data_IF_944762490048
#
_entry.id   IF_944762490048
#
_cell.length_a   1.000
_cell.length_b   1.000
_cell.length_c   1.000
_cell.angle_alpha   90.00
_cell.angle_beta   90.00
_cell.angle_gamma   90.00
#
_symmetry.space_group_name_H-M   'P 1'
#
loop_
_entity.id
_entity.type
_entity.pdbx_description
1 polymer ?
#
# COMPACT_ATOMS: atom_id res chain seq x y z
N UNK A 1 -20.40 34.98 30.12
CA UNK A 1 -18.54 34.66 29.74
C UNK A 1 -18.50 33.17 29.14
N UNK A 2 -18.42 32.99 28.12
CA UNK A 2 -18.03 32.21 26.77
C UNK A 2 -16.67 31.91 26.33
N UNK A 3 -16.81 30.56 26.48
CA UNK A 3 -15.39 29.69 26.22
C UNK A 3 -15.51 29.13 24.81
N UNK A 4 -15.77 29.23 23.87
CA UNK A 4 -15.99 29.29 22.65
C UNK A 4 -15.32 30.25 21.39
N UNK A 5 -13.58 29.95 21.21
CA UNK A 5 -12.96 30.03 20.58
C UNK A 5 -11.30 30.16 20.87
N UNK A 6 -10.77 28.99 20.57
CA UNK A 6 -9.31 28.97 19.79
C UNK A 6 -9.50 27.86 18.39
N UNK A 7 -10.03 28.69 17.63
CA UNK A 7 -9.72 28.73 16.14
C UNK A 7 -8.10 28.07 16.22
N UNK A 8 -8.10 26.69 15.93
CA UNK A 8 -6.86 26.08 15.16
C UNK A 8 -6.65 26.63 13.96
N UNK A 9 -5.96 27.63 13.81
CA UNK A 9 -5.01 28.09 12.37
C UNK A 9 -3.61 28.48 12.84
N UNK A 10 -3.47 26.96 12.61
CA UNK A 10 -1.54 26.52 12.04
C UNK A 10 -1.80 26.34 10.86
N UNK A 11 -1.11 27.16 9.89
CA UNK A 11 -0.44 27.27 8.49
C UNK A 11 0.76 26.21 8.20
N UNK A 12 0.93 25.59 8.20
CA UNK A 12 2.04 24.40 7.76
C UNK A 12 2.54 25.40 6.56
N UNK A 13 3.53 26.16 6.89
CA UNK A 13 4.36 27.02 5.84
C UNK A 13 5.94 26.93 6.52
N UNK A 14 7.09 26.13 5.84
CA UNK A 14 8.35 26.14 5.73
C UNK A 14 8.90 25.84 4.57
N UNK A 15 9.25 26.38 3.83
CA UNK A 15 10.46 27.21 3.09
C UNK A 15 11.32 26.40 2.68
N UNK A 16 11.34 27.06 1.19
CA UNK A 16 12.49 27.17 0.46
C UNK A 16 13.11 25.59 -0.49
N UNK A 17 13.04 25.18 -1.85
CA UNK A 17 13.01 24.94 -2.83
C UNK A 17 14.72 25.01 -3.33
N UNK A 18 15.84 25.70 -2.98
CA UNK A 18 16.86 26.33 -3.25
C UNK A 18 17.81 26.74 -2.64
N UNK A 19 17.97 26.15 -1.35
CA UNK A 19 18.80 26.58 -0.68
C UNK A 19 20.06 25.66 0.06
N UNK A 20 20.98 25.15 -1.40
CA UNK A 20 21.79 24.26 -1.02
C UNK A 20 23.15 25.65 -1.05
N UNK A 21 23.45 25.78 0.18
CA UNK A 21 25.17 26.52 0.60
C UNK A 21 24.83 28.32 0.40
N UNK A 22 24.04 28.80 1.10
CA UNK A 22 23.99 30.15 1.09
C UNK A 22 24.34 31.14 2.98
N UNK A 23 24.57 30.75 3.68
CA UNK A 23 25.30 31.18 5.12
C UNK A 23 26.08 32.47 4.47
N UNK A 24 26.63 32.76 3.20
CA UNK A 24 27.62 32.89 3.06
C UNK A 24 27.49 34.39 2.34
N UNK A 25 26.29 34.61 1.98
CA UNK A 25 25.69 35.90 1.00
C UNK A 25 25.89 36.98 1.22
N UNK A 26 26.59 37.93 0.89
CA UNK A 26 26.18 39.04 1.41
C UNK A 26 25.60 40.13 1.03
N UNK A 27 24.60 41.03 1.36
CA UNK A 27 23.21 41.47 0.99
C UNK A 27 23.62 42.01 -0.48
N UNK A 28 24.11 42.63 -1.28
CA UNK A 28 24.45 42.61 -2.33
C UNK A 28 24.25 41.29 -3.40
N UNK A 29 25.11 40.27 -2.92
CA UNK A 29 24.72 38.91 -3.60
C UNK A 29 23.05 38.33 -3.63
N UNK A 30 22.56 38.93 -2.49
CA UNK A 30 21.21 38.15 -2.01
C UNK A 30 20.06 39.37 -3.06
N UNK A 31 20.39 40.33 -2.88
CA UNK A 31 19.80 41.24 -3.73
C UNK A 31 19.82 41.27 -5.75
N UNK A 32 21.09 40.86 -6.12
CA UNK A 32 21.16 40.35 -7.27
C UNK A 32 20.52 39.32 -7.62
N UNK A 33 20.52 38.22 -6.76
CA UNK A 33 20.29 36.91 -7.08
C UNK A 33 18.69 37.16 -7.14
N UNK A 34 17.81 37.80 -6.59
CA UNK A 34 16.09 38.58 -5.98
C UNK A 34 16.20 38.81 -7.31
N UNK A 35 17.03 39.85 -7.94
CA UNK A 35 17.26 40.58 -9.42
C UNK A 35 17.08 39.79 -10.46
N UNK A 36 18.03 38.71 -10.53
CA UNK A 36 17.76 37.64 -11.36
C UNK A 36 16.79 36.73 -11.55
N UNK A 37 15.86 37.07 -10.66
CA UNK A 37 15.12 35.72 -10.59
C UNK A 37 13.69 35.66 -11.34
N UNK A 38 13.17 35.02 -12.25
CA UNK A 38 11.89 35.35 -12.94
C UNK A 38 10.72 35.85 -12.09
N UNK A 39 9.89 36.67 -12.58
CA UNK A 39 8.72 36.76 -12.77
C UNK A 39 7.92 35.80 -11.52
N UNK A 40 7.53 34.57 -11.66
CA UNK A 40 7.28 33.75 -10.89
C UNK A 40 7.89 33.31 -10.02
N UNK A 41 9.16 33.27 -9.64
CA UNK A 41 10.11 33.26 -8.92
C UNK A 41 9.74 34.43 -7.44
N UNK A 42 9.82 35.72 -8.18
CA UNK A 42 9.46 36.65 -7.81
C UNK A 42 7.99 36.15 -6.40
N UNK A 43 6.92 36.23 -7.66
CA UNK A 43 6.08 36.32 -6.62
C UNK A 43 5.76 35.04 -5.60
N UNK A 44 6.55 34.19 -6.28
CA UNK A 44 6.84 32.62 -5.08
C UNK A 44 6.66 33.11 -3.95
N UNK A 45 8.26 33.87 -3.77
CA UNK A 45 9.44 34.69 -2.62
C UNK A 45 8.28 35.40 -1.97
N UNK A 46 7.40 36.74 -2.36
CA UNK A 46 6.74 37.71 -2.02
C UNK A 46 5.37 36.88 -1.27
N UNK A 47 4.33 35.54 -1.55
CA UNK A 47 3.89 34.73 -1.52
C UNK A 47 4.18 34.03 0.09
N UNK A 48 5.78 33.80 0.14
CA UNK A 48 6.43 33.09 1.38
C UNK A 48 6.61 34.36 2.44
N UNK A 49 6.94 34.91 1.49
CA UNK A 49 7.32 36.09 2.60
C UNK A 49 6.14 36.91 3.29
N UNK A 50 5.03 37.08 2.85
CA UNK A 50 3.63 37.83 3.70
C UNK A 50 2.91 36.23 4.52
N UNK A 51 2.94 35.05 3.99
CA UNK A 51 2.68 34.12 5.02
C UNK A 51 3.82 33.99 6.17
N UNK A 52 5.26 34.28 5.84
CA UNK A 52 5.73 34.26 7.10
C UNK A 52 5.66 35.68 8.31
N UNK A 53 5.20 36.47 7.63
CA UNK A 53 4.90 37.94 8.69
C UNK A 53 3.78 37.61 8.88
N UNK A 54 2.93 37.47 8.32
CA UNK A 54 1.50 36.85 8.50
C UNK A 54 1.54 35.39 10.54
N UNK A 55 2.33 35.80 10.59
CA UNK A 55 2.95 34.39 11.74
C UNK A 55 2.84 35.01 12.91
N UNK A 56 2.57 34.33 14.23
CA UNK A 56 2.53 35.15 15.21
C UNK A 56 4.25 35.62 15.82
N UNK A 57 3.96 36.46 16.76
CA UNK A 57 5.73 36.72 16.87
C UNK A 57 6.57 35.97 17.41
N UNK A 58 6.30 35.31 18.06
CA UNK A 58 7.06 34.00 18.85
C UNK A 58 7.06 32.83 17.89
N UNK A 59 6.14 32.70 16.97
CA UNK A 59 6.47 31.50 16.32
C UNK A 59 7.72 32.20 15.22
N UNK A 60 7.51 33.19 14.67
CA UNK A 60 8.32 34.00 13.87
C UNK A 60 9.64 33.92 14.13
N UNK A 61 10.04 34.28 15.71
CA UNK A 61 11.17 34.30 16.79
C UNK A 61 11.77 32.89 16.20
N UNK A 62 10.81 31.88 16.93
CA UNK A 62 11.12 30.63 16.59
C UNK A 62 12.13 29.60 15.90
N UNK A 63 10.91 30.14 14.47
CA UNK A 63 11.58 29.58 12.97
C UNK A 63 12.98 30.60 12.60
N UNK A 64 13.65 31.72 12.99
CA UNK A 64 14.68 32.05 12.82
C UNK A 64 15.68 31.61 13.62
N UNK A 65 15.21 31.55 14.58
CA UNK A 65 15.99 30.61 16.12
C UNK A 65 16.82 29.10 15.31
N UNK A 66 15.63 28.57 14.61
CA UNK A 66 16.02 26.86 14.05
C UNK A 66 16.54 26.93 12.82
N UNK A 67 16.38 28.41 11.80
CA UNK A 67 17.18 28.14 11.12
C UNK A 67 19.11 28.84 11.55
N UNK A 68 19.03 29.53 12.42
CA UNK A 68 20.08 29.88 13.08
C UNK A 68 20.82 28.77 13.54
N UNK A 69 20.26 27.64 14.28
CA UNK A 69 20.76 26.62 14.69
C UNK A 69 21.30 25.81 13.36
N UNK A 70 20.15 25.23 12.64
CA UNK A 70 21.12 25.12 10.97
C UNK A 70 21.91 24.95 10.52
N UNK A 71 22.39 25.97 10.69
CA UNK A 71 23.15 26.73 9.84
C UNK A 71 24.91 26.77 10.89
N UNK A 72 24.69 26.96 11.63
CA UNK A 72 25.56 26.58 12.80
C UNK A 72 25.93 25.46 13.08
N UNK A 73 25.47 24.69 12.34
CA UNK A 73 25.90 23.12 12.50
C UNK A 73 26.46 22.61 11.14
N UNK A 74 27.60 21.56 11.34
CA UNK A 74 28.16 20.82 10.48
C UNK A 74 27.20 19.94 10.11
N UNK A 75 26.05 19.21 10.31
CA UNK A 75 25.21 18.48 9.63
C UNK A 75 23.76 19.34 9.08
N UNK A 76 24.13 20.76 9.04
CA UNK A 76 23.02 21.87 8.83
C UNK A 76 22.68 21.34 7.24
N UNK A 77 23.25 21.69 6.22
CA UNK A 77 22.97 20.71 4.71
C UNK A 77 22.29 19.33 4.89
N UNK A 78 22.48 18.70 5.34
CA UNK A 78 21.51 17.45 5.38
C UNK A 78 20.43 17.11 6.34
N UNK A 79 20.48 18.33 7.46
CA UNK A 79 19.06 18.61 8.03
C UNK A 79 18.01 18.99 6.92
N UNK A 80 18.27 19.98 6.30
CA UNK A 80 17.97 20.27 5.65
C UNK A 80 17.20 19.85 4.22
N UNK A 81 17.99 19.10 3.82
CA UNK A 81 17.54 18.16 2.73
C UNK A 81 16.78 17.59 3.37
N UNK A 82 16.47 16.48 4.42
CA UNK A 82 15.84 15.71 5.44
C UNK A 82 14.57 16.22 5.45
N UNK A 83 14.64 17.33 6.08
CA UNK A 83 13.27 18.75 6.42
C UNK A 83 12.53 18.27 5.05
N UNK A 84 13.12 19.03 4.01
CA UNK A 84 12.66 18.91 2.48
C UNK A 84 11.93 17.70 2.03
N UNK A 85 12.52 16.45 1.68
CA UNK A 85 11.97 15.01 1.87
C UNK A 85 11.25 14.60 2.45
N UNK A 86 10.83 15.13 3.95
CA UNK A 86 9.89 15.00 5.16
C UNK A 86 8.44 15.58 4.63
N UNK A 87 8.63 17.19 4.36
CA UNK A 87 7.43 17.28 3.59
C UNK A 87 7.11 17.42 2.27
N UNK A 88 7.61 16.61 1.89
CA UNK A 88 7.24 16.44 0.20
C UNK A 88 6.37 14.76 0.78
N UNK A 89 7.09 14.23 1.14
CA UNK A 89 6.12 13.14 1.74
C UNK A 89 4.96 13.42 2.29
N UNK A 90 5.12 14.66 3.24
CA UNK A 90 3.93 14.56 4.16
C UNK A 90 2.56 15.45 2.91
N UNK A 91 3.13 15.93 1.58
CA UNK A 91 2.25 16.02 1.08
C UNK A 91 1.03 14.50 -0.03
N UNK A 92 2.02 13.98 0.18
CA UNK A 92 1.12 12.89 -0.12
C UNK A 92 0.53 11.96 0.79
N UNK A 93 0.20 12.37 1.75
CA UNK A 93 -0.54 11.42 2.87
C UNK A 93 -2.01 12.50 3.56
N UNK A 94 -2.77 12.08 3.35
CA UNK A 94 -4.40 12.79 3.81
C UNK A 94 -4.01 13.68 5.11
N UNK A 95 -5.14 14.62 5.10
CA UNK A 95 -5.21 15.68 6.03
C UNK A 95 -5.43 15.12 7.46
N UNK A 96 -6.19 14.08 7.35
CA UNK A 96 -6.48 13.40 8.71
C UNK A 96 -4.79 12.97 9.67
N UNK A 97 -4.22 12.35 8.43
CA UNK A 97 -3.06 11.57 9.10
C UNK A 97 -1.85 12.77 9.47
N UNK A 98 -2.02 13.97 8.71
CA UNK A 98 -1.20 15.15 8.81
C UNK A 98 -1.12 15.47 10.46
N UNK A 99 -2.81 15.77 10.79
CA UNK A 99 -2.67 16.61 12.09
C UNK A 99 -2.84 15.35 13.05
N UNK A 100 -2.73 14.05 12.58
CA UNK A 100 -2.41 13.05 13.91
C UNK A 100 -0.66 12.83 13.77
N UNK A 101 -0.05 13.20 13.17
CA UNK A 101 1.06 13.26 13.24
C UNK A 101 1.98 14.63 13.60
N UNK A 102 0.95 15.53 13.88
CA UNK A 102 1.36 16.62 14.38
C UNK A 102 1.15 16.94 16.12
N UNK A 103 -0.24 16.07 16.32
CA UNK A 103 -0.47 15.92 18.05
C UNK A 103 0.62 15.18 18.26
N UNK A 104 1.14 14.18 18.02
CA UNK A 104 2.37 13.20 18.85
C UNK A 104 3.48 13.83 19.38
N UNK A 105 3.76 13.01 20.24
CA UNK A 105 5.15 13.09 20.43
C UNK A 105 5.99 13.03 19.64
N UNK A 106 7.51 13.18 19.49
CA UNK A 106 8.43 13.14 18.43
C UNK A 106 8.67 11.52 18.03
N UNK A 107 8.94 10.51 19.03
CA UNK A 107 8.87 9.39 19.34
C UNK A 107 7.82 8.90 18.71
N UNK A 108 6.74 9.00 18.82
CA UNK A 108 5.62 8.43 18.59
C UNK A 108 5.26 8.35 17.43
N UNK A 109 5.43 10.01 16.87
CA UNK A 109 5.57 10.27 15.70
C UNK A 109 6.65 9.57 14.22
N UNK A 110 7.59 8.97 14.78
CA UNK A 110 8.29 8.29 13.91
C UNK A 110 7.66 6.80 13.90
N UNK A 111 7.26 6.23 14.80
CA UNK A 111 6.88 5.06 14.59
C UNK A 111 5.61 4.91 14.20
N UNK A 112 4.83 6.41 13.96
CA UNK A 112 3.24 6.47 12.92
C UNK A 112 3.86 6.68 11.63
N UNK A 113 4.74 7.36 11.37
CA UNK A 113 5.46 7.94 10.03
C UNK A 113 5.83 6.66 8.92
N UNK A 114 6.56 5.54 10.03
CA UNK A 114 7.28 4.24 10.06
C UNK A 114 5.78 2.99 9.40
N UNK A 115 4.50 3.31 10.34
CA UNK A 115 3.72 2.49 9.84
C UNK A 115 2.88 3.17 8.98
N UNK A 116 3.07 4.63 8.54
CA UNK A 116 2.10 4.80 6.77
C UNK A 116 3.45 4.69 5.93
N UNK A 117 4.37 5.13 5.84
CA UNK A 117 5.46 4.64 5.22
C UNK A 117 5.60 3.13 4.60
N UNK A 118 4.84 1.78 5.39
CA UNK A 118 4.58 0.88 4.81
C UNK A 118 3.52 0.26 4.90
N UNK A 119 2.59 1.30 5.04
CA UNK A 119 1.12 1.04 4.62
C UNK A 119 1.31 1.68 2.56
N UNK A 120 1.80 2.95 2.55
CA UNK A 120 2.14 3.48 1.28
C UNK A 120 2.44 2.04 0.53
N UNK A 121 3.61 1.64 0.97
CA UNK A 121 4.50 0.81 0.48
C UNK A 121 3.70 -0.27 0.05
N UNK A 122 2.59 -0.90 1.14
CA UNK A 122 1.65 -2.34 0.75
C UNK A 122 0.54 -1.53 -0.58
N UNK A 123 -0.10 -0.17 -0.20
CA UNK A 123 -0.89 0.38 -1.53
C UNK A 123 -0.08 0.02 -2.92
N UNK A 124 1.34 0.45 -2.95
CA UNK A 124 1.77 0.40 -3.99
C UNK A 124 2.01 -0.83 -4.63
N UNK A 125 2.66 -1.56 -3.85
CA UNK A 125 2.54 -2.86 -4.25
C UNK A 125 0.91 -3.88 -4.59
N UNK A 126 0.29 -3.91 -3.72
CA UNK A 126 -0.92 -4.13 -4.53
C UNK A 126 -1.80 -3.52 -5.52
N UNK A 127 -1.55 -1.92 -5.67
CA UNK A 127 -1.69 -1.67 -7.39
C UNK A 127 -1.02 -1.94 -8.56
N UNK A 128 0.13 -2.12 -8.05
CA UNK A 128 0.97 -2.93 -9.02
C UNK A 128 0.86 -4.46 -9.19
N UNK A 129 0.54 -5.07 -8.40
CA UNK A 129 0.08 -6.42 -8.22
C UNK A 129 -1.11 -6.61 -9.13
N UNK A 130 -1.51 -5.65 -8.85
CA UNK A 130 -3.27 -5.41 -10.30
C UNK A 130 -2.93 -5.42 -11.22
N UNK A 131 -2.28 -4.50 -11.45
CA UNK A 131 -1.82 -4.05 -13.03
C UNK A 131 -1.13 -5.42 -13.82
N UNK A 132 -0.19 -5.68 -12.83
CA UNK A 132 0.89 -7.33 -13.19
C UNK A 132 -0.05 -8.49 -13.57
N UNK A 133 -1.22 -8.73 -12.62
CA UNK A 133 -2.02 -9.83 -12.67
C UNK A 133 -2.96 -9.77 -13.34
N UNK A 134 -3.34 -8.88 -14.11
CA UNK A 134 -3.75 -8.08 -15.33
C UNK A 134 -3.41 -8.41 -16.57
N UNK A 135 -2.14 -8.45 -16.63
CA UNK A 135 -1.37 -8.38 -18.30
C UNK A 135 -0.68 -9.83 -18.37
N UNK A 136 -0.54 -10.63 -17.32
CA UNK A 136 0.48 -11.71 -17.21
C UNK A 136 -0.63 -13.01 -16.67
N UNK A 137 -0.32 -13.93 -17.58
CA UNK A 137 -1.13 -15.25 -17.27
C UNK A 137 -0.96 -16.15 -16.40
N UNK A 138 -1.85 -16.54 -15.89
CA UNK A 138 -1.87 -17.29 -14.41
C UNK A 138 -0.72 -18.14 -14.75
N UNK A 139 -0.55 -18.93 -15.75
CA UNK A 139 0.53 -20.19 -16.06
C UNK A 139 1.44 -19.38 -16.06
N UNK A 140 2.08 -18.21 -16.78
CA UNK A 140 3.77 -17.90 -16.50
C UNK A 140 3.65 -17.50 -14.97
N UNK A 141 2.29 -16.95 -14.04
CA UNK A 141 3.06 -16.85 -12.85
C UNK A 141 3.27 -18.22 -12.00
N UNK A 142 2.91 -19.17 -12.46
CA UNK A 142 3.30 -20.59 -12.31
C UNK A 142 4.42 -21.35 -12.58
N UNK A 143 5.00 -20.81 -13.42
CA UNK A 143 6.07 -20.95 -14.02
C UNK A 143 7.43 -20.00 -13.79
N UNK A 144 6.76 -19.19 -13.30
CA UNK A 144 7.55 -18.09 -12.43
C UNK A 144 8.03 -18.92 -10.94
N UNK A 145 6.86 -19.41 -10.44
CA UNK A 145 7.14 -19.51 -8.63
C UNK A 145 7.92 -21.48 -8.83
N UNK A 146 7.55 -22.09 -10.04
CA UNK A 146 8.28 -22.90 -10.55
C UNK A 146 9.93 -22.97 -10.49
N UNK A 147 9.88 -21.95 -10.84
CA UNK A 147 12.08 -22.30 -11.37
C UNK A 147 12.20 -21.61 -10.25
N UNK A 148 11.49 -20.57 -9.15
CA UNK A 148 11.95 -20.10 -7.72
C UNK A 148 11.80 -21.39 -7.02
N UNK A 149 11.51 -22.01 -7.05
CA UNK A 149 11.36 -23.44 -5.98
C UNK A 149 12.28 -25.00 -6.75
N UNK A 150 12.17 -24.66 -8.06
CA UNK A 150 13.14 -26.24 -8.28
C UNK A 150 14.72 -25.47 -8.96
N UNK A 151 14.81 -24.69 -8.98
CA UNK A 151 15.89 -24.07 -9.66
C UNK A 151 16.69 -22.97 -8.96
N UNK A 152 16.30 -21.81 -8.55
CA UNK A 152 16.88 -20.46 -8.39
C UNK A 152 16.82 -21.05 -6.90
N UNK A 153 16.48 -21.38 -5.84
CA UNK A 153 16.28 -22.10 -4.53
C UNK A 153 17.26 -23.22 -4.26
N UNK A 154 17.38 -23.85 -5.27
CA UNK A 154 18.07 -24.98 -5.16
C UNK A 154 19.37 -24.83 -5.28
N UNK A 155 19.86 -23.70 -5.89
CA UNK A 155 21.01 -23.50 -6.15
C UNK A 155 21.81 -22.37 -4.91
N UNK A 156 20.83 -21.66 -4.09
CA UNK A 156 20.92 -20.66 -2.86
C UNK A 156 20.18 -21.46 -1.95
N UNK A 157 20.24 -22.55 -2.10
CA UNK A 157 20.41 -23.09 -0.53
C UNK A 157 20.76 -23.23 0.58
N UNK A 158 21.88 -23.59 0.26
CA UNK A 158 22.79 -23.59 1.80
C UNK A 158 22.82 -21.87 2.01
N UNK A 159 22.57 -20.77 1.31
CA UNK A 159 22.67 -19.64 2.10
C UNK A 159 21.48 -19.35 3.17
N UNK A 160 20.54 -19.88 2.66
CA UNK A 160 19.21 -19.73 3.09
C UNK A 160 19.39 -20.65 4.67
N UNK A 161 19.56 -21.84 4.73
CA UNK A 161 19.71 -22.92 5.13
C UNK A 161 20.46 -22.09 6.46
N UNK A 162 21.82 -21.52 5.85
CA UNK A 162 22.42 -20.73 6.86
C UNK A 162 21.90 -19.29 8.51
N UNK A 163 20.56 -19.22 7.18
CA UNK A 163 19.98 -18.35 8.59
C UNK A 163 18.91 -18.78 9.05
N UNK A 164 18.63 -20.09 8.76
CA UNK A 164 17.73 -21.29 9.62
C UNK A 164 17.25 -21.09 11.21
N UNK A 165 18.34 -20.96 12.27
CA UNK A 165 17.88 -20.64 13.40
C UNK A 165 17.51 -19.36 13.73
N UNK A 166 18.53 -18.18 13.42
CA UNK A 166 18.34 -17.31 13.28
C UNK A 166 16.76 -16.51 12.99
N UNK A 167 16.57 -17.15 12.05
CA UNK A 167 14.85 -17.03 11.82
C UNK A 167 13.70 -17.64 12.78
N UNK A 168 14.37 -18.87 12.88
CA UNK A 168 13.99 -19.31 14.54
C UNK A 168 13.77 -18.49 15.69
N UNK A 169 14.65 -17.84 16.11
CA UNK A 169 14.77 -16.65 16.62
C UNK A 169 13.71 -16.12 16.92
N UNK A 170 14.15 -15.47 15.70
CA UNK A 170 12.28 -13.92 15.24
C UNK A 170 10.74 -14.79 14.99
N UNK A 171 11.05 -15.87 14.28
CA UNK A 171 9.35 -16.79 14.12
C UNK A 171 9.62 -17.94 14.76
N UNK A 172 9.36 -18.21 16.02
CA UNK A 172 9.88 -19.39 16.75
C UNK A 172 8.84 -20.70 16.38
N UNK A 173 7.69 -19.93 15.25
CA UNK A 173 6.48 -20.63 15.07
C UNK A 173 6.84 -21.68 13.73
N UNK A 174 7.79 -21.37 13.31
CA UNK A 174 8.56 -21.62 11.97
C UNK A 174 9.25 -23.00 11.90
N UNK A 175 9.72 -22.76 13.42
CA UNK A 175 10.27 -24.49 13.55
C UNK A 175 9.06 -25.41 13.59
N UNK A 176 7.73 -25.28 14.20
CA UNK A 176 7.42 -26.15 14.41
C UNK A 176 6.35 -26.73 12.96
N UNK A 177 6.22 -25.72 12.41
CA UNK A 177 5.90 -25.91 11.03
C UNK A 177 6.61 -26.74 9.85
N UNK A 178 7.49 -26.17 9.92
CA UNK A 178 8.75 -27.03 9.17
C UNK A 178 9.66 -28.03 9.77
N UNK A 179 9.28 -28.26 10.93
CA UNK A 179 9.15 -30.39 11.96
C UNK A 179 8.21 -30.97 10.97
N UNK A 180 7.15 -30.48 9.87
CA UNK A 180 6.33 -31.83 9.62
C UNK A 180 7.45 -32.67 8.36
N UNK A 181 7.15 -33.95 8.82
CA UNK A 181 7.93 -34.84 7.90
C UNK A 181 7.43 -34.87 6.59
N UNK A 182 6.79 -34.17 6.27
CA UNK A 182 6.06 -34.51 5.15
C UNK A 182 6.47 -33.48 3.95
N UNK A 183 6.86 -32.21 4.90
CA UNK A 183 7.44 -31.03 3.77
C UNK A 183 8.87 -31.57 2.90
N UNK A 184 8.77 -31.46 1.15
CA UNK A 184 9.96 -31.72 0.48
C UNK A 184 10.93 -30.58 0.83
N UNK A 185 12.65 -30.87 0.64
CA UNK A 185 13.44 -29.83 0.87
C UNK A 185 13.42 -29.34 0.23
N UNK A 186 13.19 -28.79 -0.97
CA UNK A 186 12.79 -27.32 -1.53
C UNK A 186 11.98 -26.74 -1.34
N UNK A 187 10.69 -26.91 -0.73
CA UNK A 187 9.66 -26.53 0.14
C UNK A 187 10.07 -25.82 1.80
N UNK A 188 10.32 -26.57 2.35
CA UNK A 188 11.28 -25.86 3.57
C UNK A 188 12.09 -25.30 3.30
N UNK A 189 13.06 -25.18 2.16
CA UNK A 189 13.93 -23.85 1.83
C UNK A 189 12.95 -22.81 1.18
N UNK A 190 12.42 -23.06 0.40
CA UNK A 190 11.47 -21.61 0.02
C UNK A 190 10.10 -21.04 1.68
N UNK A 191 9.64 -22.31 2.53
CA UNK A 191 8.92 -21.48 2.89
C UNK A 191 10.10 -20.50 4.34
N UNK A 192 11.42 -21.07 4.47
CA UNK A 192 12.18 -20.28 5.12
C UNK A 192 12.49 -18.83 4.39
N UNK A 193 12.66 -18.82 3.06
CA UNK A 193 13.16 -17.96 2.45
C UNK A 193 11.81 -16.52 2.43
N UNK A 194 10.67 -17.12 1.91
CA UNK A 194 9.58 -15.96 2.04
C UNK A 194 9.62 -15.49 3.27
N UNK A 195 10.09 -15.99 4.28
CA UNK A 195 9.67 -15.69 6.28
C UNK A 195 11.46 -15.02 6.22
N UNK A 196 12.38 -14.75 4.72
CA UNK A 196 13.40 -14.15 5.64
C UNK A 196 13.50 -12.53 5.22
N UNK A 197 12.29 -12.26 4.40
CA UNK A 197 12.42 -10.68 4.22
C UNK A 197 11.67 -9.97 5.78
N UNK A 198 12.34 -8.77 6.09
CA UNK A 198 12.08 -8.16 7.00
C UNK A 198 12.60 -8.60 8.39
N UNK A 199 13.09 -9.55 8.22
CA UNK A 199 13.94 -9.75 9.60
C UNK A 199 15.09 -8.78 9.89
N UNK A 200 15.43 -8.22 10.84
CA UNK A 200 16.50 -7.65 11.38
C UNK A 200 17.81 -8.37 11.53
N UNK A 201 18.74 -7.81 10.77
CA UNK A 201 20.11 -9.04 10.65
C UNK A 201 20.46 -9.95 9.85
N UNK A 202 18.90 -10.31 9.06
CA UNK A 202 19.10 -10.98 7.93
C UNK A 202 19.26 -10.69 6.68
N UNK A 203 19.93 -10.59 5.48
CA UNK A 203 20.25 -10.00 4.61
C UNK A 203 18.71 -10.52 3.17
N UNK A 204 18.19 -9.85 3.11
CA UNK A 204 16.95 -10.09 1.64
C UNK A 204 18.21 -11.21 0.77
N UNK A 205 17.96 -12.07 0.47
CA UNK A 205 18.25 -12.80 -0.34
C UNK A 205 17.65 -12.71 -1.95
N UNK A 206 18.46 -12.17 -3.04
CA UNK A 206 17.62 -12.13 -4.08
C UNK A 206 18.51 -12.63 -4.72
N UNK A 207 17.49 -13.20 -6.64
CA UNK A 207 18.21 -13.77 -7.70
C UNK A 207 19.20 -12.56 -7.99
N UNK A 208 20.55 -13.25 -8.70
CA UNK A 208 21.46 -12.09 -9.22
C UNK A 208 21.02 -12.11 -10.64
N UNK A 209 21.81 -10.63 -11.29
CA UNK A 209 21.62 -10.61 -12.44
C UNK A 209 21.52 -11.66 -13.40
N UNK A 210 22.30 -12.39 -13.40
CA UNK A 210 22.15 -13.84 -13.95
C UNK A 210 21.41 -14.61 -14.01
N UNK A 211 20.89 -14.66 -12.58
CA UNK A 211 19.58 -15.21 -12.38
C UNK A 211 18.05 -14.80 -13.13
N UNK A 212 18.42 -13.09 -12.82
CA UNK A 212 17.48 -12.42 -14.20
C UNK A 212 17.35 -12.95 -14.94
N UNK A 213 18.86 -12.95 -15.68
CA UNK A 213 18.18 -13.42 -17.20
C UNK A 213 17.96 -14.84 -17.61
N UNK A 214 18.14 -15.50 -16.67
CA UNK A 214 17.70 -17.14 -17.13
C UNK A 214 16.28 -16.71 -16.38
N UNK A 215 15.23 -16.41 -15.94
CA UNK A 215 14.09 -15.76 -15.51
C UNK A 215 13.70 -15.50 -16.83
N UNK A 216 14.08 -14.60 -17.42
CA UNK A 216 13.56 -14.16 -18.67
C UNK A 216 12.96 -15.16 -19.48
N UNK A 217 14.05 -16.03 -19.64
CA UNK A 217 13.95 -16.92 -21.02
C UNK A 217 12.68 -17.94 -20.47
N UNK A 218 12.24 -17.78 -19.33
CA UNK A 218 11.02 -18.73 -18.84
C UNK A 218 9.77 -17.69 -19.20
N UNK A 219 9.70 -16.64 -19.13
CA UNK A 219 8.56 -15.37 -19.90
C UNK A 219 8.45 -15.34 -21.04
N UNK A 220 6.96 -15.23 -21.29
CA UNK A 220 6.13 -15.72 -22.01
C UNK A 220 6.34 -13.95 -23.06
N UNK A 221 6.34 -14.08 -24.44
CA UNK A 221 6.89 -13.30 -25.21
C UNK A 221 6.01 -11.66 -24.76
N UNK A 222 5.14 -11.63 -24.46
CA UNK A 222 4.38 -10.33 -24.24
C UNK A 222 4.89 -9.53 -23.10
N UNK A 223 5.10 -10.37 -22.04
CA UNK A 223 5.99 -10.21 -20.67
C UNK A 223 7.85 -9.24 -20.78
N UNK A 224 8.38 -10.38 -21.74
CA UNK A 224 9.68 -10.04 -22.20
C UNK A 224 9.35 -9.17 -22.83
N UNK A 225 8.82 -8.26 -23.95
CA UNK A 225 8.60 -7.31 -24.69
C UNK A 225 8.78 -5.82 -23.64
N UNK A 226 7.94 -6.45 -22.74
CA UNK A 226 6.96 -4.89 -22.07
C UNK A 226 8.64 -4.64 -21.11
N UNK A 227 9.33 -5.85 -20.85
CA UNK A 227 10.68 -5.71 -19.71
C UNK A 227 11.78 -4.66 -20.87
N UNK A 228 11.84 -5.59 -22.09
CA UNK A 228 12.80 -4.95 -22.70
C UNK A 228 12.43 -3.37 -23.30
N UNK A 229 11.03 -3.06 -23.41
CA UNK A 229 10.55 -1.61 -23.49
C UNK A 229 11.42 -0.59 -22.11
N UNK A 230 11.70 -1.43 -21.17
CA UNK A 230 11.80 -0.38 -19.84
C UNK A 230 12.96 -0.62 -18.88
N UNK A 231 14.40 -0.73 -19.83
CA UNK A 231 15.52 -0.93 -19.51
C UNK A 231 16.16 -0.81 -18.06
N UNK A 232 15.98 0.32 -17.93
CA UNK A 232 16.23 1.09 -16.47
C UNK A 232 14.97 0.67 -14.88
N UNK A 233 14.25 -0.14 -15.67
CA UNK A 233 13.10 -0.96 -14.75
C UNK A 233 13.49 -2.27 -14.46
N UNK A 234 13.70 -2.67 -15.48
CA UNK A 234 13.65 -4.44 -15.75
C UNK A 234 14.07 -5.44 -14.51
N UNK A 235 14.72 -5.19 -13.64
CA UNK A 235 15.17 -5.58 -12.39
C UNK A 235 14.16 -5.67 -11.38
N UNK A 236 13.51 -3.90 -11.48
CA UNK A 236 13.00 -3.99 -10.62
C UNK A 236 10.78 -4.87 -10.74
N UNK A 237 11.26 -4.54 -11.99
CA UNK A 237 9.70 -5.37 -12.87
C UNK A 237 9.63 -6.73 -12.62
N UNK A 238 11.26 -7.75 -12.37
CA UNK A 238 11.31 -9.08 -12.46
C UNK A 238 11.04 -8.86 -10.72
N UNK A 239 11.37 -8.81 -9.76
CA UNK A 239 11.29 -8.89 -8.58
C UNK A 239 9.86 -8.92 -8.07
N UNK A 240 8.88 -7.76 -8.78
CA UNK A 240 7.61 -7.73 -8.92
C UNK A 240 7.08 -9.01 -9.38
N UNK A 241 7.47 -9.27 -10.83
CA UNK A 241 6.80 -10.60 -10.81
C UNK A 241 7.15 -11.96 -10.01
N UNK A 242 8.22 -11.78 -9.46
CA UNK A 242 8.49 -12.98 -8.94
C UNK A 242 7.58 -12.81 -7.49
N UNK A 243 7.07 -11.55 -6.90
CA UNK A 243 6.29 -11.08 -5.88
C UNK A 243 5.08 -11.57 -6.18
N UNK A 244 4.46 -11.02 -7.49
CA UNK A 244 3.45 -11.79 -8.05
C UNK A 244 3.21 -13.44 -8.08
N UNK A 245 4.49 -13.66 -8.57
CA UNK A 245 4.20 -15.13 -8.36
C UNK A 245 4.13 -15.92 -7.02
N UNK A 246 4.54 -15.56 -5.95
CA UNK A 246 4.90 -16.17 -4.57
C UNK A 246 3.28 -15.71 -4.00
N UNK A 247 2.72 -14.48 -4.46
CA UNK A 247 1.53 -14.18 -3.69
C UNK A 247 0.14 -15.01 -4.72
N UNK A 248 0.43 -15.09 -5.70
CA UNK A 248 -0.88 -16.14 -6.63
C UNK A 248 -0.68 -17.50 -6.15
N UNK A 249 0.57 -17.68 -5.47
CA UNK A 249 0.29 -19.34 -4.93
C UNK A 249 -0.43 -19.57 -3.28
N UNK A 250 -0.57 -18.05 -2.52
CA UNK A 250 -0.55 -18.27 -1.54
C UNK A 250 -2.59 -17.76 -1.78
N UNK A 251 -2.90 -17.03 -2.89
CA UNK A 251 -4.16 -16.75 -3.35
C UNK A 251 -4.97 -18.15 -3.75
N UNK A 252 -4.45 -19.54 -3.63
CA UNK A 252 -5.62 -20.50 -3.99
C UNK A 252 -6.14 -20.88 -4.63
N UNK A 253 -5.91 -21.07 -6.30
CA UNK A 253 -7.21 -21.36 -7.27
C UNK A 253 -7.80 -22.64 -6.11
N UNK A 254 -8.98 -22.52 -5.62
CA UNK A 254 -9.49 -23.39 -5.25
C UNK A 254 -9.97 -24.18 -6.54
N UNK A 255 -9.55 -25.13 -6.64
CA UNK A 255 -10.47 -26.01 -7.60
C UNK A 255 -11.42 -26.12 -7.50
N UNK A 256 -12.61 -25.99 -8.38
CA UNK A 256 -14.43 -25.85 -8.58
C UNK A 256 -14.43 -27.38 -7.90
N UNK A 257 -13.82 -28.45 -8.25
CA UNK A 257 -13.79 -29.70 -7.88
C UNK A 257 -13.85 -29.64 -6.26
N UNK A 258 -12.74 -28.95 -5.62
CA UNK A 258 -12.61 -28.98 -4.05
C UNK A 258 -13.64 -28.14 -3.71
N UNK A 259 -14.02 -26.79 -3.75
CA UNK A 259 -15.11 -26.10 -3.54
C UNK A 259 -16.01 -26.75 -3.38
N UNK A 260 -16.71 -28.24 -4.59
CA UNK A 260 -17.77 -28.69 -4.60
C UNK A 260 -17.58 -29.51 -3.47
N UNK A 261 -16.87 -30.23 -2.87
CA UNK A 261 -16.06 -31.42 -2.19
C UNK A 261 -16.39 -30.76 -0.72
N UNK A 262 -15.94 -29.45 -0.70
CA UNK A 262 -15.93 -28.89 0.76
C UNK A 262 -17.38 -28.16 1.34
N UNK A 263 -17.96 -27.74 -0.25
CA UNK A 263 -19.72 -27.76 -0.05
C UNK A 263 -20.11 -28.98 0.78
N UNK A 264 -20.12 -29.91 0.25
CA UNK A 264 -20.50 -30.74 0.73
C UNK A 264 -20.39 -31.33 1.80
N UNK A 265 -19.44 -30.64 2.72
CA UNK A 265 -18.48 -31.16 3.68
C UNK A 265 -19.46 -30.40 5.14
N UNK A 266 -20.25 -29.12 4.47
CA UNK A 266 -20.30 -28.20 5.41
C UNK A 266 -21.65 -28.20 6.06
N UNK A 267 -22.01 -28.04 7.15
CA UNK A 267 -23.35 -28.24 8.19
C UNK A 267 -24.34 -27.68 7.07
N UNK A 268 -25.26 -28.08 7.21
CA UNK A 268 -26.59 -28.04 6.52
C UNK A 268 -27.29 -26.71 6.91
N UNK A 269 -26.79 -25.76 8.19
CA UNK A 269 -26.84 -24.73 8.71
C UNK A 269 -26.20 -23.38 7.44
N UNK A 270 -24.73 -23.73 6.98
CA UNK A 270 -23.87 -22.77 6.40
C UNK A 270 -24.48 -23.15 5.13
N UNK A 271 -24.75 -24.45 4.12
CA UNK A 271 -25.02 -24.78 2.99
C UNK A 271 -26.31 -23.45 3.11
N UNK A 272 -27.37 -24.12 3.83
CA UNK A 272 -28.58 -22.90 3.51
C UNK A 272 -28.22 -21.59 3.78
N UNK A 273 -27.11 -21.18 4.22
CA UNK A 273 -27.05 -19.44 4.49
C UNK A 273 -26.19 -19.21 2.76
N UNK A 274 -25.01 -19.85 2.63
CA UNK A 274 -24.71 -19.67 1.47
C UNK A 274 -25.61 -19.70 0.24
N UNK A 275 -26.83 -20.62 0.11
CA UNK A 275 -27.53 -20.81 -0.54
C UNK A 275 -28.51 -19.86 -1.18
N UNK A 276 -28.40 -18.74 0.27
CA UNK A 276 -29.47 -17.59 -0.18
C UNK A 276 -28.88 -16.46 -0.91
N UNK A 277 -27.46 -16.45 -1.28
CA UNK A 277 -26.90 -15.87 -1.71
C UNK A 277 -26.77 -15.64 -3.23
N UNK A 278 -27.24 -14.24 -4.39
CA UNK A 278 -27.03 -14.51 -5.86
C UNK A 278 -25.86 -15.31 -5.96
N UNK A 279 -25.76 -16.07 -7.36
CA UNK A 279 -24.69 -16.71 -7.72
C UNK A 279 -23.25 -16.28 -7.48
N UNK A 280 -23.40 -14.97 -7.94
CA UNK A 280 -22.34 -14.29 -8.13
C UNK A 280 -21.10 -13.93 -6.45
N UNK A 281 -22.23 -13.81 -5.46
CA UNK A 281 -21.85 -13.61 -4.24
C UNK A 281 -21.78 -15.24 -3.22
N UNK A 282 -22.57 -16.23 -3.95
CA UNK A 282 -22.28 -17.57 -3.29
C UNK A 282 -21.24 -17.97 -3.60
N UNK A 283 -20.67 -18.14 -4.97
CA UNK A 283 -19.07 -17.92 -5.67
C UNK A 283 -17.72 -17.82 -4.56
N UNK A 284 -17.92 -16.03 -4.41
CA UNK A 284 -17.38 -15.17 -3.55
C UNK A 284 -17.64 -15.61 -2.04
N UNK A 285 -18.37 -16.08 -1.23
CA UNK A 285 -18.66 -16.33 0.36
C UNK A 285 -18.20 -17.84 0.08
N UNK A 286 -18.14 -18.98 -0.62
CA UNK A 286 -18.15 -20.27 -0.55
C UNK A 286 -16.36 -20.32 -0.47
N UNK A 287 -15.63 -19.55 -1.65
CA UNK A 287 -14.20 -19.54 -1.53
C UNK A 287 -13.52 -19.02 -0.14
N UNK A 288 -14.66 -17.82 -0.15
CA UNK A 288 -14.05 -17.05 1.22
C UNK A 288 -13.92 -18.19 2.64
N UNK A 289 -14.76 -18.60 2.85
CA UNK A 289 -15.17 -19.65 4.16
C UNK A 289 -13.84 -21.07 3.78
N UNK A 290 -13.84 -21.29 2.30
CA UNK A 290 -12.41 -22.39 1.99
C UNK A 290 -11.83 -21.84 2.39
N UNK A 291 -10.91 -20.83 1.97
CA UNK A 291 -10.08 -19.95 2.73
C UNK A 291 -9.88 -19.64 4.33
N UNK A 292 -10.84 -19.37 4.85
CA UNK A 292 -10.84 -19.19 6.03
C UNK A 292 -10.88 -20.50 7.01
N UNK A 293 -10.96 -21.76 6.84
CA UNK A 293 -11.31 -23.02 7.27
C UNK A 293 -9.88 -23.72 6.65
N UNK A 294 -9.35 -23.93 5.60
CA UNK A 294 -8.41 -24.49 5.24
C UNK A 294 -7.09 -23.71 5.18
N UNK A 295 -7.25 -22.30 4.91
CA UNK A 295 -6.29 -21.10 5.43
C UNK A 295 -5.50 -21.29 7.21
N UNK A 296 -6.99 -21.74 7.95
CA UNK A 296 -6.39 -22.05 9.29
C UNK A 296 -5.30 -22.95 9.14
N UNK A 297 -4.91 -23.93 8.28
CA UNK A 297 -3.98 -25.28 7.98
C UNK A 297 -2.81 -24.40 7.98
N UNK A 298 -2.72 -23.92 7.23
CA UNK A 298 -1.74 -23.10 5.95
C UNK A 298 -1.29 -21.26 6.87
N UNK A 299 -1.83 -20.89 7.90
CA UNK A 299 -1.50 -19.98 8.36
C UNK A 299 -1.62 -19.53 10.19
N UNK A 300 -2.33 -20.68 10.66
CA UNK A 300 -2.92 -20.58 11.95
C UNK A 300 -4.56 -19.79 11.95
N UNK A 301 -4.67 -19.46 13.19
CA UNK A 301 -6.10 -19.19 13.98
C UNK A 301 -5.81 -17.55 13.06
N UNK A 302 -5.09 -17.25 12.00
CA UNK A 302 -5.12 -15.67 11.35
C UNK A 302 -6.36 -15.74 10.25
N UNK A 303 -6.94 -14.33 10.41
CA UNK A 303 -7.65 -14.31 9.06
C UNK A 303 -6.73 -13.77 7.87
N UNK A 304 -7.36 -15.00 6.81
CA UNK A 304 -6.69 -14.15 5.39
C UNK A 304 -6.34 -13.02 5.11
N UNK A 305 -5.15 -12.52 5.66
CA UNK A 305 -4.38 -11.47 4.66
C UNK A 305 -2.95 -11.89 4.19
N UNK A 306 -2.29 -10.27 3.75
CA UNK A 306 -1.11 -11.24 3.58
C UNK A 306 -0.19 -11.38 4.15
N UNK A 307 1.25 -12.27 3.65
CA UNK A 307 2.16 -12.76 4.62
C UNK A 307 2.91 -12.42 5.59
N UNK A 308 3.27 -12.60 6.37
CA UNK A 308 4.07 -11.85 7.57
C UNK A 308 5.26 -10.55 7.61
N UNK A 309 5.30 -10.47 6.69
CA UNK A 309 6.32 -9.66 6.44
C UNK A 309 5.79 -8.43 6.65
N UNK A 310 4.53 -7.96 6.96
CA UNK A 310 3.80 -6.63 7.09
C UNK A 310 3.33 -6.37 8.59
N UNK A 311 3.87 -7.10 9.69
CA UNK A 311 2.88 -7.17 11.11
C UNK A 311 4.17 -6.43 12.24
N UNK A 312 5.37 -7.26 11.87
CA UNK A 312 6.23 -7.37 13.59
C UNK A 312 6.07 -5.82 13.98
N UNK A 313 6.19 -4.75 13.58
CA UNK A 313 6.13 -3.74 14.40
C UNK A 313 4.82 -3.11 15.36
N UNK A 314 3.92 -4.19 15.49
CA UNK A 314 2.67 -4.15 16.70
C UNK A 314 2.35 -4.71 17.47
N UNK A 315 3.67 -5.09 18.21
CA UNK A 315 4.23 -5.47 19.70
C UNK A 315 4.46 -5.15 20.63
N UNK A 316 4.81 -3.93 20.69
CA UNK A 316 5.46 -3.23 21.50
C UNK A 316 4.10 -2.90 23.15
N UNK A 317 4.59 -3.69 24.22
CA UNK A 317 4.32 -2.71 25.61
C UNK A 317 3.01 -3.35 25.74
N UNK A 318 2.57 -4.16 26.48
CA UNK A 318 1.25 -4.77 27.56
C UNK A 318 0.83 -3.22 28.02
N UNK A 319 -0.37 -3.28 28.20
CA UNK A 319 -1.79 -2.93 29.60
C UNK A 319 -2.89 -3.49 28.84
N UNK A 320 -3.31 -4.38 29.34
CA UNK A 320 -4.41 -4.66 29.22
C UNK A 320 -5.83 -4.18 29.96
N UNK A 321 -6.69 -3.77 29.82
CA UNK A 321 -7.63 -3.42 30.72
C UNK A 321 -8.59 -4.63 31.34
N UNK A 322 -8.04 -4.79 32.77
CA UNK A 322 -8.93 -5.10 33.66
C UNK A 322 -9.17 -4.07 34.41
N UNK A 323 -10.20 -4.09 35.31
CA UNK A 323 -11.03 -3.53 35.85
C UNK A 323 -11.70 -1.82 35.78
N UNK A 324 -13.02 -2.56 36.30
CA UNK A 324 -14.08 -1.49 36.49
C UNK A 324 -14.57 -0.31 36.45
N UNK A 325 -15.72 0.51 36.51
CA UNK A 325 -16.65 0.17 37.41
C UNK A 325 -17.92 0.28 36.50
N UNK A 326 -19.19 0.42 37.55
CA UNK A 326 -20.03 0.04 37.39
C UNK A 326 -21.02 1.76 37.09
N UNK A 327 -22.36 1.59 36.46
CA UNK A 327 -23.22 3.05 36.57
C UNK A 327 -22.77 4.13 35.65
N UNK A 328 -23.62 4.72 34.54
CA UNK A 328 -24.97 5.30 34.76
C UNK A 328 -25.82 4.81 33.45
N UNK A 329 -26.73 4.86 33.73
CA UNK A 329 -27.81 4.62 32.41
C UNK A 329 -28.76 6.25 32.86
N UNK A 330 -27.78 7.41 31.62
CA UNK A 330 -28.24 8.06 31.52
C UNK A 330 -29.27 8.15 30.26
N UNK A 331 -29.93 8.87 30.58
CA UNK A 331 -31.42 9.17 29.57
C UNK A 331 -31.31 9.49 28.11
N UNK A 332 -32.43 8.85 27.15
CA UNK A 332 -32.35 9.26 26.04
C UNK A 332 -33.22 10.85 25.76
N UNK A 333 -32.24 11.53 25.16
CA UNK A 333 -32.88 13.03 24.94
C UNK A 333 -33.72 13.06 23.42
N UNK A 334 -34.94 13.95 23.55
CA UNK A 334 -35.67 13.93 22.59
C UNK A 334 -35.14 13.91 20.80
N UNK A 335 -35.89 13.09 19.90
CA UNK A 335 -35.57 13.45 18.42
C UNK A 335 -35.95 15.06 18.08
N UNK A 336 -35.09 15.15 17.01
CA UNK A 336 -35.90 16.37 16.48
C UNK A 336 -36.69 15.67 15.43
N UNK A 337 -38.12 16.92 15.05
CA UNK A 337 -38.90 16.55 14.06
C UNK A 337 -38.22 16.29 12.85
N UNK A 338 -39.15 15.77 11.98
CA UNK A 338 -38.52 15.30 10.54
C UNK A 338 -39.07 16.80 9.74
N UNK A 339 -38.09 17.05 8.62
CA UNK A 339 -38.94 17.85 7.90
C UNK A 339 -39.81 17.15 6.96
N UNK A 340 -41.19 18.56 6.87
CA UNK A 340 -42.49 17.89 6.12
C UNK A 340 -42.10 18.12 4.59
N UNK A 341 -42.78 16.76 4.11
CA UNK A 341 -43.07 17.16 2.67
C UNK A 341 -43.80 18.43 2.33
N UNK A 342 -42.90 18.93 1.25
CA UNK A 342 -43.83 20.15 0.35
C UNK A 342 -42.48 20.45 -0.27
N UNK A 343 -42.25 20.45 -1.58
CA UNK A 343 -41.74 20.96 -2.57
C UNK A 343 -41.54 19.72 -4.30
N UNK A 344 -42.29 19.77 -5.15
CA UNK A 344 -42.02 19.11 -6.29
C UNK A 344 -41.30 20.19 -7.32
N UNK A 345 -40.53 19.46 -7.96
CA UNK A 345 -39.49 20.32 -9.02
C UNK A 345 -40.02 20.45 -10.52
N UNK A 346 -40.49 21.76 -10.92
CA UNK A 346 -40.82 21.93 -12.37
C UNK A 346 -40.83 21.20 -13.39
N UNK A 347 -41.44 20.79 -14.29
CA UNK A 347 -41.50 20.01 -15.24
C UNK A 347 -40.17 20.62 -16.53
N UNK A 348 -39.74 19.36 -16.88
CA UNK A 348 -39.14 19.95 -17.83
C UNK A 348 -39.92 19.48 -19.64
N UNK A 349 -39.86 20.53 -20.70
CA UNK A 349 -40.40 20.96 -21.96
C UNK A 349 -40.43 19.33 -22.86
N UNK A 350 -41.00 19.70 -23.56
CA UNK A 350 -41.40 18.27 -24.39
C UNK A 350 -40.37 18.85 -25.88
N UNK A 351 -39.87 17.42 -25.82
CA UNK A 351 -39.33 17.87 -27.21
C UNK A 351 -39.87 16.55 -28.41
N UNK A 352 -40.30 17.10 -29.81
CA UNK A 352 -41.06 17.02 -30.86
C UNK A 352 -40.40 16.20 -31.34
N UNK A 353 -41.34 14.74 -31.35
CA UNK A 353 -41.48 13.31 -32.58
C UNK A 353 -41.35 13.95 -34.23
N UNK A 354 -40.52 14.18 -34.62
CA UNK A 354 -40.42 14.14 -36.29
C UNK A 354 -40.33 12.72 -36.66
N UNK A 355 -41.17 12.04 -37.60
CA UNK A 355 -40.78 10.86 -38.45
C UNK A 355 -39.98 10.39 -39.06
N UNK A 356 -39.53 9.54 -39.97
CA UNK A 356 -39.45 9.26 -41.34
C UNK A 356 -39.79 7.52 -41.18
N UNK A 357 -40.57 7.11 -42.25
CA UNK A 357 -40.79 5.65 -42.98
C UNK A 357 -39.42 6.03 -43.92
N UNK A 358 -38.63 4.49 -43.80
CA UNK A 358 -39.38 3.73 -45.22
C UNK A 358 -38.24 2.94 -44.88
N UNK A 359 -38.62 1.65 -45.61
CA UNK A 359 -38.21 0.77 -46.05
C UNK A 359 -37.76 -0.03 -47.21
N UNK A 360 -36.67 -0.49 -47.57
CA UNK A 360 -36.75 -1.49 -48.26
C UNK A 360 -36.04 -2.79 -48.00
N UNK A 361 -36.01 -3.85 -47.50
CA UNK A 361 -36.60 -4.89 -48.55
C UNK A 361 -34.95 -5.31 -49.35
N UNK A 362 -34.54 -6.76 -48.67
CA UNK A 362 -34.13 -8.00 -49.50
C UNK A 362 -32.79 -7.94 -49.97
N UNK A 363 -31.78 -8.79 -49.31
CA UNK A 363 -31.67 -9.93 -50.00
C UNK A 363 -30.38 -11.08 -49.28
N UNK A 364 -30.59 -12.26 -48.94
CA UNK A 364 -29.63 -12.66 -48.61
C UNK A 364 -28.85 -13.67 -49.42
N UNK A 365 -27.95 -14.78 -49.20
CA UNK A 365 -26.53 -14.82 -50.14
C UNK A 365 -26.23 -15.69 -51.33
N UNK A 366 -25.45 -15.64 -52.02
CA UNK A 366 -25.01 -16.58 -53.15
C UNK A 366 -23.64 -16.88 -52.40
N UNK A 367 -22.91 -18.04 -52.11
CA UNK A 367 -21.58 -18.47 -52.33
C UNK A 367 -20.85 -18.41 -54.09
N UNK A 368 -19.60 -18.68 -53.90
CA UNK A 368 -18.95 -19.50 -54.81
C UNK A 368 -17.26 -19.60 -54.88
N UNK A 369 -16.53 -19.95 -54.49
CA UNK A 369 -15.09 -20.34 -54.93
C UNK A 369 -15.33 -20.73 -56.63
N UNK A 370 -14.12 -20.56 -57.29
CA UNK A 370 -12.78 -21.66 -57.00
C UNK A 370 -11.74 -20.77 -56.48
#
# INVERSE_FOLDING_TARGET
MNRSAILAGFVTLVLLTTLVGHAQESESERAARIAAMSDADKLSLRNKLERFERLPTAERERLLNLNAELEQRPDGPELRELMHRYYDWLKTINSGQRQELQELPAQERIAKIKSLLDEQERGRFFALMKNIMTDVKHEELDDIHQWIVDDWLVKDRDRILAYEEKLYEHKPWLRSRLAEKSLSPNRKVYDLWVNMYGVPGIPDIMPSESDFEELKSHLGEKTRKKLESEPDRQQSLLVQLMRAAIVSQFRTRVDDEDLKKFYAELPEKDKAELAGFPPERFNFELRKRYREENGRRFVGNRPPGPPPWDRDNRRGDGRGPEGRGPGMRGERGPRPPMPSDDKLPPTKPEEKTLGNDEKPAAASPTPDSP
#
